data_IF_566952340701
#
_entry.id   IF_566952340701
#
_cell.length_a   1.000
_cell.length_b   1.000
_cell.length_c   1.000
_cell.angle_alpha   90.00
_cell.angle_beta   90.00
_cell.angle_gamma   90.00
#
_symmetry.space_group_name_H-M   'P 1'
#
loop_
_entity.id
_entity.type
_entity.pdbx_description
1 polymer ?
#
# COMPACT_ATOMS: atom_id res chain seq x y z
N UNK A 1 32.00 -1.26 -9.46
CA UNK A 1 30.33 -1.75 -9.03
C UNK A 1 29.59 -0.88 -8.60
N UNK A 2 28.43 -0.24 -9.56
CA UNK A 2 27.69 0.98 -8.80
C UNK A 2 27.53 0.79 -7.27
N UNK A 3 27.98 2.12 -6.80
CA UNK A 3 27.47 2.39 -5.13
C UNK A 3 25.91 1.91 -4.62
N UNK A 4 25.82 1.21 -3.80
CA UNK A 4 24.61 0.85 -3.23
C UNK A 4 23.95 2.49 -3.02
N UNK A 5 23.08 2.87 -4.00
CA UNK A 5 22.27 3.78 -3.31
C UNK A 5 21.10 3.42 -2.83
N UNK A 6 20.54 4.02 -1.35
CA UNK A 6 19.58 4.30 -1.06
C UNK A 6 18.36 5.20 -1.69
N UNK A 7 17.75 4.28 -2.42
CA UNK A 7 15.96 5.34 -2.72
C UNK A 7 15.34 5.95 -2.53
N UNK A 8 14.80 7.29 -2.53
CA UNK A 8 13.57 7.48 -1.90
C UNK A 8 12.41 7.15 -2.87
N UNK A 9 11.20 6.77 -1.98
CA UNK A 9 9.79 6.10 -2.91
C UNK A 9 8.33 6.73 -1.84
N UNK A 10 7.44 7.62 -2.69
CA UNK A 10 6.21 7.13 -2.06
C UNK A 10 5.33 6.02 -1.76
N UNK A 11 4.67 5.48 -0.64
CA UNK A 11 3.97 4.18 -0.57
C UNK A 11 2.79 4.26 -1.78
N UNK A 12 1.91 5.27 -2.37
CA UNK A 12 1.01 5.21 -3.00
C UNK A 12 0.45 6.44 -3.01
N UNK A 13 -0.99 6.30 -1.86
CA UNK A 13 -2.02 8.11 -2.02
C UNK A 13 -1.17 9.02 -2.17
N UNK A 14 -2.07 10.26 -2.45
CA UNK A 14 -1.53 11.17 -1.90
C UNK A 14 -2.94 11.90 -1.50
N UNK A 15 -3.00 13.31 -0.60
CA UNK A 15 -3.62 14.09 -0.35
C UNK A 15 -4.67 14.19 -1.30
N UNK A 16 -6.27 14.49 -1.90
CA UNK A 16 -6.95 14.44 -2.86
C UNK A 16 -7.19 16.29 -2.94
N UNK A 17 -6.89 16.73 -4.00
CA UNK A 17 -6.83 18.16 -4.21
C UNK A 17 -8.27 18.83 -4.16
N UNK A 18 -8.45 19.60 -3.01
CA UNK A 18 -10.26 20.05 -3.20
C UNK A 18 -10.10 20.54 -4.50
N UNK A 19 -10.01 20.53 -5.44
CA UNK A 19 -10.70 21.11 -6.87
C UNK A 19 -11.53 19.72 -7.53
N UNK A 20 -10.70 18.70 -7.49
CA UNK A 20 -10.70 17.47 -8.10
C UNK A 20 -12.20 17.24 -6.68
N UNK A 21 -11.92 17.20 -5.89
CA UNK A 21 -13.41 16.79 -5.19
C UNK A 21 -14.77 17.65 -5.58
N UNK A 22 -14.18 19.20 -5.90
CA UNK A 22 -15.61 20.44 -6.14
C UNK A 22 -15.83 19.84 -7.57
N UNK A 23 -15.32 19.52 -8.38
CA UNK A 23 -15.31 19.28 -10.28
C UNK A 23 -15.03 17.89 -10.35
N UNK A 24 -15.62 17.03 -10.31
CA UNK A 24 -15.05 15.05 -10.44
C UNK A 24 -15.79 14.87 -11.79
N UNK A 25 -14.30 15.65 -12.79
CA UNK A 25 -13.95 14.40 -14.10
C UNK A 25 -13.59 14.06 -14.36
N UNK A 26 -13.22 13.20 -15.62
CA UNK A 26 -12.25 12.48 -16.08
C UNK A 26 -10.91 13.79 -16.67
N UNK A 27 -11.17 14.76 -17.24
CA UNK A 27 -10.19 15.66 -17.25
C UNK A 27 -9.64 16.47 -15.84
N UNK A 28 -10.38 16.74 -14.80
CA UNK A 28 -10.27 17.22 -14.02
C UNK A 28 -8.81 16.21 -12.89
N UNK A 29 -9.73 14.49 -12.85
CA UNK A 29 -8.82 13.73 -12.65
C UNK A 29 -7.33 13.58 -12.90
N UNK A 30 -7.54 13.81 -14.63
CA UNK A 30 -6.22 13.39 -15.57
C UNK A 30 -5.58 14.67 -14.84
N UNK A 31 -5.79 15.71 -14.88
CA UNK A 31 -4.96 17.13 -13.99
C UNK A 31 -4.24 17.27 -13.03
N UNK A 32 -5.29 16.15 -11.70
CA UNK A 32 -5.30 16.08 -10.39
C UNK A 32 -3.96 15.20 -10.68
N UNK A 33 -3.44 14.26 -11.62
CA UNK A 33 -2.78 13.52 -11.14
C UNK A 33 -1.25 13.90 -11.84
N UNK A 34 -1.55 14.74 -12.67
CA UNK A 34 -0.18 15.80 -13.59
C UNK A 34 0.18 16.39 -12.35
N UNK A 35 -0.36 16.93 -11.83
CA UNK A 35 0.29 17.79 -9.76
C UNK A 35 0.49 16.74 -9.47
N UNK A 36 0.09 15.82 -9.00
CA UNK A 36 0.84 15.05 -7.86
C UNK A 36 1.93 14.27 -8.65
N UNK A 37 1.90 13.72 -10.15
CA UNK A 37 3.58 13.12 -10.17
C UNK A 37 4.59 14.58 -10.32
N UNK A 38 4.30 15.95 -10.56
CA UNK A 38 5.10 16.90 -10.51
C UNK A 38 5.34 17.81 -9.04
N UNK A 39 4.66 17.41 -8.58
CA UNK A 39 4.59 17.54 -7.00
C UNK A 39 5.62 16.83 -6.57
N UNK A 40 5.48 15.30 -6.79
CA UNK A 40 6.45 14.09 -6.48
C UNK A 40 7.84 14.47 -7.23
N UNK A 41 8.42 14.63 -8.16
CA UNK A 41 9.31 14.56 -8.98
C UNK A 41 9.93 16.73 -9.02
N UNK A 42 9.14 17.40 -8.36
CA UNK A 42 10.32 18.30 -8.05
C UNK A 42 10.55 18.25 -6.39
N UNK A 43 9.66 17.37 -5.71
CA UNK A 43 10.49 16.98 -4.23
C UNK A 43 11.70 15.94 -4.64
N UNK A 44 11.83 15.36 -5.62
CA UNK A 44 13.42 14.85 -6.17
C UNK A 44 13.54 13.06 -5.60
N UNK A 45 11.62 13.03 -5.74
CA UNK A 45 11.46 11.32 -5.24
C UNK A 45 11.64 10.49 -6.50
N UNK A 46 12.38 8.87 -6.19
CA UNK A 46 13.01 8.23 -7.18
C UNK A 46 11.62 7.27 -7.72
N UNK A 47 11.13 7.12 -6.69
CA UNK A 47 9.99 6.28 -7.33
C UNK A 47 8.74 6.74 -7.18
N UNK A 48 7.90 7.25 -8.17
CA UNK A 48 6.42 8.47 -7.80
C UNK A 48 5.49 7.63 -8.23
N UNK A 49 4.56 7.73 -7.50
CA UNK A 49 3.18 7.19 -7.81
C UNK A 49 1.66 7.96 -8.38
N UNK A 50 0.59 7.77 -8.82
CA UNK A 50 -1.02 8.29 -9.35
C UNK A 50 -1.54 9.49 -8.26
N UNK A 51 -0.91 8.75 -6.79
CA UNK A 51 -1.66 9.01 -5.72
C UNK A 51 -2.66 8.42 -5.14
N UNK A 52 -3.31 7.51 -6.19
CA UNK A 52 -4.10 6.94 -6.30
C UNK A 52 -5.41 7.40 -6.14
N UNK A 53 -5.41 8.75 -7.27
CA UNK A 53 -6.51 9.11 -7.13
C UNK A 53 -7.89 8.55 -7.45
N UNK A 54 -7.71 8.20 -8.55
CA UNK A 54 -8.29 7.15 -9.45
C UNK A 54 -9.88 6.79 -8.75
N UNK A 55 -8.71 6.20 -7.93
CA UNK A 55 -9.57 5.38 -6.59
C UNK A 55 -10.43 5.76 -5.90
N UNK A 56 -10.43 7.10 -5.43
CA UNK A 56 -11.33 7.75 -4.44
C UNK A 56 -12.66 8.05 -5.22
N UNK A 57 -13.58 7.92 -4.46
CA UNK A 57 -14.90 8.15 -4.73
C UNK A 57 -15.45 9.00 -3.28
N UNK A 58 -15.89 10.47 -3.72
CA UNK A 58 -16.32 11.96 -2.38
C UNK A 58 -17.07 11.54 -1.68
N UNK A 59 -18.17 10.49 -2.45
CA UNK A 59 -19.58 10.15 -1.88
C UNK A 59 -18.94 9.52 -0.65
N UNK A 60 -18.09 8.45 -0.35
CA UNK A 60 -17.67 7.96 0.63
C UNK A 60 -16.27 7.90 0.88
N UNK A 61 -16.01 8.59 1.37
CA UNK A 61 -14.44 9.34 2.01
C UNK A 61 -13.76 8.32 3.19
N UNK A 62 -14.64 7.16 3.60
CA UNK A 62 -13.65 6.46 4.31
C UNK A 62 -13.63 4.61 3.50
N UNK A 63 -12.24 4.19 3.69
CA UNK A 63 -11.72 3.14 3.16
C UNK A 63 -11.86 3.08 1.93
N UNK A 64 -12.19 3.82 1.06
CA UNK A 64 -12.85 3.78 -0.19
C UNK A 64 -12.11 3.37 -1.39
N UNK A 65 -10.63 4.16 -1.76
CA UNK A 65 -9.72 3.53 -2.50
C UNK A 65 -8.59 2.27 -2.25
N UNK A 66 -8.90 1.84 -1.30
CA UNK A 66 -7.78 0.39 -1.47
C UNK A 66 -9.09 -0.70 -0.98
N UNK A 67 -10.43 -0.52 -1.07
CA UNK A 67 -11.42 -1.76 -0.64
C UNK A 67 -12.00 -1.61 -1.74
N UNK A 68 -13.17 -0.58 -1.73
CA UNK A 68 -14.38 -0.63 -2.13
C UNK A 68 -14.13 -0.34 -4.19
N UNK A 69 -13.01 0.07 -4.49
CA UNK A 69 -12.54 0.50 -5.60
C UNK A 69 -12.33 -0.74 -6.46
N UNK A 70 -11.64 -1.91 -5.34
CA UNK A 70 -11.63 -3.22 -5.54
C UNK A 70 -12.59 -4.11 -6.35
N UNK A 71 -13.76 -4.16 -4.93
CA UNK A 71 -14.37 -5.33 -4.67
C UNK A 71 -15.94 -4.38 -5.15
N UNK A 72 -16.14 -3.99 -5.55
CA UNK A 72 -17.59 -3.27 -6.08
C UNK A 72 -17.35 -3.52 -7.59
N UNK A 73 -16.27 -3.65 -8.16
CA UNK A 73 -16.57 -3.90 -9.69
C UNK A 73 -16.03 -5.85 -10.25
N UNK A 74 -16.03 -6.05 -9.01
CA UNK A 74 -15.52 -7.87 -9.68
C UNK A 74 -17.04 -8.66 -9.27
N UNK A 75 -17.11 -9.17 -10.35
CA UNK A 75 -17.89 -10.16 -9.97
C UNK A 75 -18.40 -11.34 -9.34
N UNK A 76 -19.63 -11.87 -8.43
CA UNK A 76 -20.10 -12.32 -7.62
C UNK A 76 -19.87 -11.82 -6.22
N UNK A 77 -19.63 -10.54 -6.01
CA UNK A 77 -20.01 -9.68 -4.98
C UNK A 77 -21.02 -8.75 -5.45
N UNK A 78 -22.11 -8.80 -4.45
CA UNK A 78 -23.02 -7.87 -4.60
C UNK A 78 -22.68 -6.53 -3.64
N UNK A 79 -23.13 -5.59 -4.19
CA UNK A 79 -22.86 -3.86 -3.19
C UNK A 79 -24.46 -3.65 -2.76
N UNK A 80 -25.28 -4.39 -2.87
CA UNK A 80 -26.05 -4.15 -2.17
C UNK A 80 -26.43 -5.09 -0.47
N UNK A 81 -26.10 -4.17 0.33
CA UNK A 81 -25.82 -4.14 1.73
C UNK A 81 -27.28 -4.29 2.47
N UNK A 82 -27.67 -5.23 2.86
CA UNK A 82 -28.88 -5.27 3.75
C UNK A 82 -29.02 -4.78 5.05
N UNK A 83 -29.75 -4.23 5.70
CA UNK A 83 -30.11 -4.26 7.41
C UNK A 83 -29.22 -5.22 8.62
N UNK A 84 -29.63 -6.60 8.00
CA UNK A 84 -29.61 -7.50 8.46
C UNK A 84 -27.65 -8.12 8.53
N UNK A 85 -27.26 -7.57 6.92
CA UNK A 85 -25.50 -7.80 7.02
C UNK A 85 -24.98 -6.62 7.50
N UNK A 86 -25.49 -5.67 7.90
CA UNK A 86 -24.75 -4.81 9.09
C UNK A 86 -24.79 -5.13 10.08
N UNK A 87 -26.34 -5.71 10.37
CA UNK A 87 -26.14 -6.26 12.18
C UNK A 87 -24.82 -7.47 12.28
N UNK A 88 -24.90 -8.21 11.32
CA UNK A 88 -24.06 -9.50 11.22
C UNK A 88 -22.23 -9.42 11.15
N UNK A 89 -22.21 -8.07 10.42
CA UNK A 89 -20.88 -8.04 10.01
C UNK A 89 -20.44 -7.08 11.60
N UNK A 90 -20.79 -6.22 11.88
CA UNK A 90 -20.77 -5.45 13.44
C UNK A 90 -20.43 -6.79 13.95
N UNK A 91 -21.53 -7.52 14.39
CA UNK A 91 -21.09 -8.50 15.21
C UNK A 91 -20.06 -9.25 15.52
N UNK A 92 -19.40 -9.47 14.55
CA UNK A 92 -18.12 -10.55 13.84
C UNK A 92 -16.95 -9.71 14.35
N UNK A 93 -16.86 -8.45 14.38
CA UNK A 93 -15.52 -7.45 14.97
C UNK A 93 -14.68 -8.10 13.93
N UNK A 94 -14.60 -8.28 12.88
CA UNK A 94 -13.37 -8.31 11.99
C UNK A 94 -12.76 -7.28 11.94
N UNK A 95 -12.88 -6.15 11.77
CA UNK A 95 -12.62 -5.17 11.13
C UNK A 95 -13.13 -3.73 11.69
N UNK A 96 -12.20 -3.29 13.31
CA UNK A 96 -12.92 -2.19 14.34
C UNK A 96 -12.57 -1.00 13.34
N UNK A 97 -12.07 -0.99 12.51
CA UNK A 97 -11.89 0.26 11.63
C UNK A 97 -13.18 0.65 10.44
N UNK A 98 -13.69 -0.46 10.12
CA UNK A 98 -15.51 -0.11 9.26
C UNK A 98 -16.29 -0.47 9.75
N UNK A 99 -17.22 0.39 9.78
CA UNK A 99 -18.74 -0.50 10.44
C UNK A 99 -19.42 -0.94 9.11
N UNK A 100 -18.96 -0.89 7.87
CA UNK A 100 -20.36 -1.87 6.76
C UNK A 100 -19.08 -3.15 6.25
N UNK A 101 -19.62 -3.85 5.62
CA UNK A 101 -18.83 -4.37 4.67
C UNK A 101 -18.33 -4.26 3.23
N UNK A 102 -17.68 -4.62 2.83
CA UNK A 102 -17.48 -4.13 1.12
C UNK A 102 -18.29 -4.67 0.04
N UNK A 103 -19.05 -6.01 0.59
CA UNK A 103 -19.54 -6.29 -0.08
C UNK A 103 -20.35 -7.93 0.09
N UNK A 104 -21.19 -8.52 -0.48
CA UNK A 104 -21.85 -9.86 -0.13
C UNK A 104 -21.38 -10.93 -1.14
N UNK A 105 -20.97 -11.97 -0.43
CA UNK A 105 -20.18 -12.89 -1.52
C UNK A 105 -21.40 -13.98 -2.35
N UNK A 106 -21.84 -13.18 -3.19
CA UNK A 106 -23.16 -14.61 -3.40
C UNK A 106 -22.85 -15.55 -4.63
N UNK A 107 -21.60 -15.87 -5.03
CA UNK A 107 -21.49 -16.87 -5.90
C UNK A 107 -19.65 -16.83 -6.33
N UNK A 108 -19.05 -17.46 -7.23
CA UNK A 108 -18.07 -17.20 -7.13
C UNK A 108 -17.14 -16.19 -7.81
N UNK A 109 -16.09 -15.47 -7.45
CA UNK A 109 -15.66 -13.83 -7.68
C UNK A 109 -15.01 -14.57 -8.92
N UNK A 110 -15.40 -13.51 -9.85
CA UNK A 110 -14.47 -13.14 -11.00
C UNK A 110 -14.42 -11.83 -11.18
N UNK A 111 -13.44 -11.55 -12.61
CA UNK A 111 -12.65 -9.85 -12.66
C UNK A 111 -14.11 -9.40 -12.56
N UNK A 112 -15.73 -9.65 -13.14
CA UNK A 112 -16.11 -8.63 -13.47
C UNK A 112 -16.01 -7.08 -14.47
N UNK A 113 -16.08 -6.24 -14.02
CA UNK A 113 -15.75 -4.61 -14.68
C UNK A 113 -14.62 -4.05 -14.17
N UNK A 114 -13.97 -5.03 -13.27
CA UNK A 114 -11.96 -4.20 -12.30
C UNK A 114 -11.57 -4.37 -14.06
N UNK A 115 -10.90 -3.13 -13.95
CA UNK A 115 -9.83 -2.69 -14.86
C UNK A 115 -8.81 -1.95 -14.43
N UNK A 116 -7.30 -2.65 -13.48
CA UNK A 116 -6.25 -2.03 -13.22
C UNK A 116 -5.68 -1.84 -15.13
N UNK A 117 -5.60 -2.81 -16.00
CA UNK A 117 -4.46 -2.16 -16.97
C UNK A 117 -5.45 -0.80 -17.02
N UNK A 118 -6.38 -0.77 -17.29
CA UNK A 118 -6.79 0.79 -17.52
C UNK A 118 -6.33 2.02 -17.20
N UNK A 119 -6.65 1.73 -15.86
CA UNK A 119 -5.94 2.80 -14.75
C UNK A 119 -4.67 2.82 -14.71
N UNK A 120 -4.05 2.21 -15.53
CA UNK A 120 -2.11 2.17 -15.62
C UNK A 120 -1.91 3.14 -17.35
N UNK A 121 -2.47 2.72 -17.63
CA UNK A 121 -2.83 3.53 -18.79
C UNK A 121 -3.06 4.61 -18.62
N UNK A 122 -4.33 5.27 -18.24
CA UNK A 122 -4.55 6.62 -17.98
C UNK A 122 -3.23 7.35 -17.18
N UNK A 123 -2.53 6.96 -17.03
CA UNK A 123 -0.85 7.86 -16.03
C UNK A 123 -0.31 7.23 -16.49
N UNK A 124 0.54 6.29 -17.00
CA UNK A 124 1.53 6.32 -17.61
C UNK A 124 2.46 6.98 -18.19
N UNK A 125 2.15 7.42 -19.37
CA UNK A 125 2.22 8.57 -20.12
C UNK A 125 2.36 10.02 -19.59
N UNK A 126 1.94 10.14 -18.61
CA UNK A 126 2.36 10.94 -17.68
C UNK A 126 3.15 12.50 -17.53
N UNK A 127 4.42 11.32 -17.26
CA UNK A 127 5.62 12.12 -16.70
C UNK A 127 6.83 11.14 -17.02
N UNK A 128 7.82 11.52 -17.55
CA UNK A 128 8.89 11.15 -17.87
C UNK A 128 9.62 10.11 -16.46
N UNK A 129 9.38 10.30 -15.49
CA UNK A 129 9.94 9.79 -14.05
C UNK A 129 9.42 8.23 -13.81
N UNK A 130 10.41 7.69 -13.64
CA UNK A 130 9.92 6.56 -13.40
C UNK A 130 8.99 5.99 -11.92
N UNK A 131 7.76 5.46 -12.35
CA UNK A 131 6.33 5.38 -11.50
C UNK A 131 6.26 3.60 -11.41
N UNK A 132 5.06 3.69 -10.29
CA UNK A 132 5.02 2.25 -9.73
C UNK A 132 3.39 2.33 -9.87
N UNK A 133 3.23 1.18 -9.87
CA UNK A 133 1.41 0.79 -9.94
C UNK A 133 1.52 0.19 -8.07
N UNK A 134 0.35 0.99 -7.43
CA UNK A 134 -0.05 -0.11 -6.79
C UNK A 134 -1.60 -1.08 -6.83
N UNK A 135 -1.45 -1.89 -5.86
CA UNK A 135 -2.85 -2.42 -5.74
C UNK A 135 -3.01 -3.19 -4.17
N UNK A 136 -4.26 -3.69 -4.01
CA UNK A 136 -4.57 -4.09 -2.80
C UNK A 136 -4.45 -5.83 -2.59
N UNK A 137 -4.21 -6.08 -1.39
CA UNK A 137 -3.71 -7.50 -1.16
C UNK A 137 -5.15 -8.48 -1.21
N UNK A 138 -4.85 -9.81 -1.64
CA UNK A 138 -6.31 -10.56 -1.93
C UNK A 138 -6.65 -10.61 -0.05
N UNK A 139 -5.77 -10.83 0.76
CA UNK A 139 -5.85 -10.94 2.24
C UNK A 139 -6.68 -9.99 2.54
N UNK A 140 -6.21 -8.78 2.25
CA UNK A 140 -7.49 -7.48 3.29
C UNK A 140 -8.42 -7.32 2.64
N UNK A 141 -8.70 -7.75 1.38
CA UNK A 141 -10.27 -7.29 0.40
C UNK A 141 -11.16 -8.77 1.28
N UNK A 142 -10.46 -9.92 1.38
CA UNK A 142 -11.42 -11.02 1.75
C UNK A 142 -12.17 -10.90 3.31
N UNK A 143 -11.28 -9.92 3.80
CA UNK A 143 -11.54 -9.91 5.43
C UNK A 143 -12.80 -8.48 5.60
N UNK A 144 -13.15 -8.00 3.92
CA UNK A 144 -14.38 -6.77 4.31
C UNK A 144 -15.24 -7.62 3.67
N UNK A 145 -15.78 -8.82 3.82
CA UNK A 145 -16.40 -9.03 2.93
C UNK A 145 -17.67 -10.30 4.21
N UNK A 146 -18.85 -10.36 3.53
CA UNK A 146 -20.09 -11.39 3.92
C UNK A 146 -19.69 -12.22 2.89
N UNK A 147 -19.69 -13.52 3.31
CA UNK A 147 -19.51 -14.65 2.93
C UNK A 147 -20.36 -15.46 2.39
N UNK A 148 -21.78 -15.74 1.33
CA UNK A 148 -22.17 -16.60 1.46
C UNK A 148 -22.04 -17.93 0.42
N UNK A 149 -21.34 -18.39 0.11
CA UNK A 149 -20.62 -18.91 -1.40
C UNK A 149 -19.61 -19.91 -0.42
N UNK A 150 -18.36 -19.50 -0.42
CA UNK A 150 -17.37 -20.34 -0.27
C UNK A 150 -17.65 -20.97 1.07
N UNK A 151 -17.87 -20.07 2.12
CA UNK A 151 -17.46 -21.33 3.64
C UNK A 151 -16.46 -21.23 3.82
N UNK A 152 -15.02 -20.99 3.37
CA UNK A 152 -13.45 -21.32 3.53
C UNK A 152 -13.06 -19.98 2.74
N UNK A 153 -12.20 -18.76 4.19
CA UNK A 153 -12.02 -17.94 4.20
C UNK A 153 -10.45 -18.05 2.73
N UNK A 154 -10.07 -19.19 2.87
CA UNK A 154 -8.72 -19.51 1.62
C UNK A 154 -9.05 -19.38 0.36
N UNK A 155 -10.32 -20.42 0.63
CA UNK A 155 -10.21 -20.40 -0.82
C UNK A 155 -11.03 -19.08 -1.51
N UNK A 156 -12.24 -18.12 -1.08
CA UNK A 156 -12.39 -16.77 -1.19
C UNK A 156 -11.20 -15.91 -1.11
N UNK A 157 -10.41 -15.89 -0.38
CA UNK A 157 -8.71 -15.31 -0.64
C UNK A 157 -8.28 -15.42 -1.88
N UNK A 158 -8.01 -16.57 -2.38
CA UNK A 158 -7.66 -17.43 -3.35
C UNK A 158 -7.85 -17.20 -4.89
N UNK A 159 -9.43 -16.95 -4.95
CA UNK A 159 -9.86 -16.74 -5.91
C UNK A 159 -10.01 -15.17 -5.96
N UNK A 160 -10.17 -14.31 -4.94
CA UNK A 160 -9.67 -12.73 -4.88
C UNK A 160 -8.07 -12.79 -5.66
N UNK A 161 -7.46 -13.64 -5.27
CA UNK A 161 -5.43 -13.50 -5.76
C UNK A 161 -5.56 -13.92 -7.16
N UNK A 162 -6.28 -14.93 -7.75
CA UNK A 162 -6.60 -15.29 -8.89
C UNK A 162 -6.95 -13.74 -10.03
N UNK A 163 -8.51 -13.44 -9.48
CA UNK A 163 -8.89 -11.90 -9.53
C UNK A 163 -7.47 -11.14 -10.18
N UNK A 164 -6.90 -10.46 -9.13
CA UNK A 164 -5.78 -9.86 -9.09
C UNK A 164 -4.52 -10.18 -9.54
N UNK A 165 -4.32 -11.56 -10.16
CA UNK A 165 -3.03 -11.96 -11.32
C UNK A 165 -3.20 -11.66 -12.37
N UNK A 166 -4.69 -12.14 -12.59
CA UNK A 166 -4.64 -11.85 -14.29
C UNK A 166 -4.71 -9.82 -14.40
N UNK A 167 -5.47 -9.38 -13.60
CA UNK A 167 -5.39 -7.79 -13.48
C UNK A 167 -3.92 -7.30 -13.76
N UNK A 168 -2.90 -7.64 -13.37
CA UNK A 168 -1.40 -7.38 -13.08
C UNK A 168 -0.65 -7.59 -14.43
N UNK A 169 -1.31 -9.00 -14.27
CA UNK A 169 -0.32 -9.33 -15.69
C UNK A 169 -0.27 -8.90 -16.82
N UNK A 170 -1.13 -7.52 -16.80
CA UNK A 170 -0.79 -7.15 -18.24
C UNK A 170 -0.58 -5.37 -18.18
N UNK A 171 -0.16 -5.11 -16.80
CA UNK A 171 0.63 -4.21 -16.51
C UNK A 171 2.01 -3.68 -16.54
N UNK A 172 2.43 -2.88 -17.83
CA UNK A 172 4.20 -2.95 -17.78
C UNK A 172 4.51 -1.83 -16.94
N UNK A 173 4.31 -1.68 -15.61
CA UNK A 173 4.87 -0.95 -14.73
C UNK A 173 6.25 -1.55 -13.83
N UNK A 174 7.30 -0.35 -14.36
CA UNK A 174 8.70 -1.13 -13.64
C UNK A 174 8.65 -1.72 -12.39
N UNK A 175 7.58 -1.17 -10.97
CA UNK A 175 7.45 -1.69 -9.74
C UNK A 175 5.68 -1.59 -9.58
N UNK A 176 5.49 -2.79 -9.22
CA UNK A 176 4.61 -2.84 -9.08
C UNK A 176 3.88 -3.30 -7.43
N UNK A 177 3.09 -2.54 -6.64
CA UNK A 177 3.50 -3.13 -5.02
C UNK A 177 1.83 -3.27 -4.71
N UNK A 178 1.90 -4.53 -3.81
CA UNK A 178 0.60 -4.74 -3.05
C UNK A 178 0.65 -4.16 -2.06
N UNK A 179 -0.92 -3.67 -2.04
CA UNK A 179 -0.69 -3.12 -0.21
C UNK A 179 -1.79 -3.95 0.76
N UNK A 180 -1.23 -4.19 1.84
CA UNK A 180 -1.83 -4.76 2.57
C UNK A 180 -1.16 -4.47 4.19
N UNK A 181 -2.65 -4.05 5.07
CA UNK A 181 -2.42 -3.54 6.28
C UNK A 181 -3.61 -3.77 7.25
N UNK A 182 -4.03 -5.10 7.37
CA UNK A 182 -4.45 -5.72 8.21
C UNK A 182 -4.09 -7.08 8.54
N UNK A 183 -3.27 -8.03 7.99
CA UNK A 183 -2.53 -9.25 8.42
C UNK A 183 -1.02 -8.54 9.22
N UNK A 184 -0.75 -7.76 9.40
CA UNK A 184 0.10 -7.33 10.71
C UNK A 184 -0.71 -7.04 12.02
N UNK A 185 -1.91 -7.19 12.22
CA UNK A 185 -2.51 -7.52 13.79
C UNK A 185 -3.20 -8.84 13.87
N UNK A 186 -2.81 -10.06 12.95
CA UNK A 186 -3.23 -11.29 12.81
C UNK A 186 -1.95 -12.46 11.95
N UNK A 187 -1.04 -12.21 12.86
CA UNK A 187 -0.02 -13.32 12.69
C UNK A 187 -0.28 -14.54 12.78
N UNK A 188 -1.60 -14.96 13.31
CA UNK A 188 -2.15 -16.43 13.69
C UNK A 188 -1.80 -17.21 12.06
N UNK A 189 -2.55 -16.44 10.59
CA UNK A 189 -2.86 -16.40 9.56
C UNK A 189 -1.41 -16.54 8.88
N UNK A 190 0.00 -16.21 9.00
CA UNK A 190 0.84 -16.28 8.87
C UNK A 190 1.16 -17.81 8.06
N UNK A 191 1.19 -18.59 8.77
CA UNK A 191 1.50 -19.85 7.86
C UNK A 191 0.28 -20.07 6.64
N UNK A 192 -0.29 -19.50 6.23
CA UNK A 192 -1.05 -19.98 4.86
C UNK A 192 -1.62 -17.88 4.08
N UNK A 193 -1.35 -16.98 4.72
CA UNK A 193 -1.67 -16.38 4.08
C UNK A 193 -0.42 -15.85 2.85
N UNK A 194 0.32 -16.33 2.94
CA UNK A 194 1.51 -16.31 1.92
C UNK A 194 1.08 -17.06 0.23
N UNK A 195 0.39 -18.01 0.52
CA UNK A 195 -0.43 -18.66 -0.96
C UNK A 195 -0.92 -17.71 -2.09
N UNK A 196 -2.00 -17.27 -1.18
CA UNK A 196 -2.67 -16.04 -2.29
C UNK A 196 -1.88 -14.98 -2.56
N UNK A 197 -1.00 -14.35 -1.74
CA UNK A 197 0.05 -13.14 -1.86
C UNK A 197 0.85 -13.34 -3.46
N UNK A 198 1.88 -14.98 -2.78
CA UNK A 198 2.44 -14.97 -4.12
C UNK A 198 2.23 -15.56 -4.96
N UNK A 199 0.50 -15.97 -5.23
CA UNK A 199 -0.39 -16.26 -6.49
C UNK A 199 -0.66 -14.85 -7.58
N UNK A 200 -1.28 -13.93 -6.40
CA UNK A 200 -1.26 -12.88 -7.06
C UNK A 200 -0.30 -11.91 -7.68
N UNK A 201 1.19 -11.97 -6.84
CA UNK A 201 2.43 -11.46 -7.23
C UNK A 201 3.11 -12.43 -8.37
N UNK A 202 2.36 -13.72 -8.78
CA UNK A 202 3.38 -14.31 -10.06
C UNK A 202 2.78 -13.74 -11.33
N UNK A 203 1.70 -13.17 -11.48
CA UNK A 203 0.69 -11.92 -12.80
C UNK A 203 2.09 -11.03 -12.84
N UNK A 204 2.99 -10.54 -11.72
CA UNK A 204 3.63 -8.96 -12.32
C UNK A 204 4.96 -10.09 -12.85
N UNK A 205 5.15 -8.75 -13.95
CA UNK A 205 6.31 -8.97 -14.98
C UNK A 205 7.54 -7.80 -14.32
N UNK A 206 7.39 -6.87 -13.40
CA UNK A 206 8.33 -5.81 -13.43
C UNK A 206 8.77 -6.35 -12.10
N UNK A 207 9.34 -5.27 -11.07
CA UNK A 207 9.95 -5.70 -9.61
C UNK A 207 8.35 -5.39 -8.84
N UNK A 208 8.58 -6.61 -7.87
CA UNK A 208 7.59 -6.92 -6.77
C UNK A 208 7.66 -6.35 -5.56
N UNK A 209 6.80 -5.36 -4.96
CA UNK A 209 6.78 -4.71 -3.62
C UNK A 209 5.60 -5.44 -2.81
N UNK A 210 6.07 -5.56 -1.90
CA UNK A 210 5.09 -5.75 -0.83
C UNK A 210 5.14 -4.77 0.22
N UNK A 211 4.14 -3.59 0.66
CA UNK A 211 3.53 -2.39 1.38
C UNK A 211 2.63 -3.37 2.85
N UNK A 212 3.58 -3.14 3.91
CA UNK A 212 3.15 -3.02 4.89
C UNK A 212 2.75 -2.01 5.98
N UNK A 213 2.20 -1.97 6.90
CA UNK A 213 1.79 -0.99 7.44
C UNK A 213 0.49 -1.36 8.61
N UNK A 214 0.77 -0.66 10.07
CA UNK A 214 -0.68 -1.45 10.75
C UNK A 214 -1.53 -0.39 11.05
N UNK A 215 -2.05 0.44 9.83
CA UNK A 215 -3.35 1.03 9.33
C UNK A 215 -2.96 2.43 9.27
N UNK A 216 -3.33 2.93 8.66
CA UNK A 216 -3.61 4.64 8.65
C UNK A 216 -4.82 5.25 8.48
N UNK A 217 -6.20 4.93 9.38
CA UNK A 217 -7.05 5.49 9.79
C UNK A 217 -7.65 6.69 10.51
N UNK A 218 -7.87 7.88 10.07
CA UNK A 218 -7.90 8.86 11.02
C UNK A 218 -6.72 9.44 11.74
N UNK A 219 -5.60 9.39 11.27
CA UNK A 219 -3.91 9.34 11.80
C UNK A 219 -3.67 7.98 13.18
N UNK A 220 -4.83 6.96 12.75
CA UNK A 220 -4.22 6.00 13.99
C UNK A 220 -4.14 4.97 13.63
N UNK A 221 -3.32 4.18 14.49
CA UNK A 221 -2.21 2.36 14.04
C UNK A 221 -3.79 1.74 14.85
N UNK A 222 -3.98 0.91 13.77
CA UNK A 222 -5.68 0.12 14.11
C UNK A 222 -4.98 -1.10 14.43
N UNK A 223 -4.12 -1.56 13.39
CA UNK A 223 -3.46 -3.33 13.60
C UNK A 223 -2.67 -2.79 15.27
N UNK A 224 -2.42 -4.03 16.16
CA UNK A 224 -1.59 -4.41 16.64
C UNK A 224 -0.55 -5.29 16.91
N UNK A 225 0.55 -5.75 16.78
CA UNK A 225 1.71 -6.88 16.30
C UNK A 225 3.16 -6.73 16.26
N UNK A 226 3.86 -7.66 16.46
CA UNK A 226 4.92 -7.26 16.13
C UNK A 226 5.87 -7.58 14.68
N UNK A 227 6.65 -7.15 14.17
CA UNK A 227 7.04 -7.82 12.88
C UNK A 227 8.12 -8.88 12.78
N UNK A 228 8.59 -9.38 14.21
CA UNK A 228 9.31 -10.35 14.45
C UNK A 228 7.99 -11.97 14.32
N UNK A 229 6.62 -11.29 14.54
CA UNK A 229 5.94 -12.60 14.35
C UNK A 229 5.23 -12.68 13.10
N UNK A 230 5.24 -12.17 12.17
CA UNK A 230 5.48 -11.95 11.08
C UNK A 230 6.66 -12.55 10.09
N UNK A 231 7.31 -12.60 10.73
CA UNK A 231 8.92 -13.14 10.02
C UNK A 231 8.93 -14.62 9.01
N UNK A 232 7.90 -15.79 9.52
CA UNK A 232 7.37 -16.80 8.91
C UNK A 232 6.52 -16.57 7.41
N UNK A 233 5.48 -15.29 7.42
CA UNK A 233 5.13 -15.12 6.34
C UNK A 233 5.72 -14.36 5.22
N UNK A 234 6.69 -13.27 6.04
CA UNK A 234 7.83 -12.53 5.04
C UNK A 234 8.91 -13.21 4.44
N UNK A 235 9.23 -14.32 5.14
CA UNK A 235 10.30 -15.47 4.18
C UNK A 235 9.79 -16.14 3.09
N UNK A 236 8.52 -16.33 3.17
CA UNK A 236 7.32 -17.40 2.34
C UNK A 236 7.45 -16.84 1.59
N UNK A 237 7.03 -14.88 0.95
CA UNK A 237 7.06 -14.66 0.05
C UNK A 237 7.66 -14.37 -0.95
N UNK A 238 7.34 -14.39 -2.21
CA UNK A 238 7.43 -14.26 -3.45
C UNK A 238 8.04 -12.69 -3.59
N UNK A 239 8.87 -11.65 -3.02
CA UNK A 239 9.19 -10.45 -3.38
C UNK A 239 10.40 -10.10 -3.57
N UNK A 240 10.59 -8.89 -4.61
CA UNK A 240 12.02 -8.52 -4.56
C UNK A 240 12.61 -7.04 -3.29
N UNK A 241 11.38 -6.86 -2.55
CA UNK A 241 11.46 -5.78 -1.80
C UNK A 241 10.07 -5.80 -0.72
N UNK A 242 10.35 -5.29 0.81
CA UNK A 242 8.88 -5.13 1.56
C UNK A 242 9.68 -3.45 1.52
N UNK A 243 8.35 -3.00 1.82
CA UNK A 243 8.06 -1.53 2.10
C UNK A 243 7.01 -1.45 3.40
N UNK A 244 8.02 -0.77 4.36
CA UNK A 244 7.26 -1.28 5.88
C UNK A 244 7.26 -0.10 7.00
N UNK A 245 6.42 0.29 7.78
CA UNK A 245 5.91 0.59 8.65
C UNK A 245 6.94 0.98 9.71
N UNK A 246 7.51 2.07 9.95
CA UNK A 246 8.65 2.42 11.29
C UNK A 246 8.91 3.77 12.01
N UNK A 247 8.86 4.34 11.37
CA UNK A 247 8.93 5.99 11.89
C UNK A 247 8.14 6.24 13.52
N UNK A 248 6.71 5.75 13.07
CA UNK A 248 5.84 5.49 14.33
C UNK A 248 6.38 4.56 15.34
N UNK A 249 6.43 3.56 15.46
CA UNK A 249 6.57 2.41 15.95
C UNK A 249 8.00 2.25 16.62
N UNK A 250 8.93 3.23 15.91
CA UNK A 250 10.36 2.75 16.70
C UNK A 250 10.72 1.82 15.49
N UNK A 251 12.07 1.76 15.84
CA UNK A 251 13.28 0.76 15.15
C UNK A 251 13.78 -0.28 15.85
N UNK A 252 13.06 -0.51 16.98
CA UNK A 252 13.81 -1.88 17.45
C UNK A 252 13.91 -3.40 17.02
N UNK A 253 12.59 -3.00 16.30
CA UNK A 253 12.12 -4.22 15.93
C UNK A 253 13.12 -4.81 14.03
N UNK A 254 14.20 -3.97 13.73
CA UNK A 254 15.00 -4.15 12.72
C UNK A 254 16.20 -5.27 13.06
N UNK A 255 16.17 -5.26 14.21
CA UNK A 255 17.30 -6.90 14.31
C UNK A 255 16.38 -7.83 14.03
N UNK A 256 14.90 -7.91 13.82
CA UNK A 256 14.56 -9.35 13.44
C UNK A 256 14.69 -9.29 11.68
N UNK A 257 14.80 -8.48 10.68
CA UNK A 257 14.66 -8.56 9.77
C UNK A 257 16.32 -9.20 9.43
N UNK A 258 17.22 -9.40 10.21
CA UNK A 258 18.68 -10.38 10.42
C UNK A 258 17.85 -11.87 9.59
N UNK A 259 16.96 -11.79 10.07
CA UNK A 259 16.35 -13.36 9.54
C UNK A 259 15.49 -13.39 8.69
N UNK A 260 15.49 -12.00 7.92
CA UNK A 260 14.59 -11.87 7.19
C UNK A 260 15.71 -12.65 5.43
N UNK A 261 15.69 -13.72 4.54
CA UNK A 261 16.31 -13.77 3.30
C UNK A 261 16.86 -12.92 2.76
N UNK A 262 17.95 -13.22 2.43
CA UNK A 262 18.45 -12.42 1.57
C UNK A 262 18.45 -11.33 0.39
N UNK A 263 17.66 -12.85 -0.33
CA UNK A 263 17.28 -11.53 -1.46
C UNK A 263 16.06 -10.54 -1.31
N UNK A 264 15.62 -10.74 -0.37
CA UNK A 264 14.96 -9.53 -0.17
C UNK A 264 14.99 -8.58 0.21
N UNK A 265 14.78 -7.20 -0.22
CA UNK A 265 15.35 -5.88 0.20
C UNK A 265 14.39 -5.57 0.92
N UNK A 266 14.60 -4.41 1.47
CA UNK A 266 13.93 -3.63 2.62
C UNK A 266 13.96 -1.93 2.20
N UNK A 267 12.22 -1.21 2.05
CA UNK A 267 12.30 -0.04 2.65
C UNK A 267 12.45 -0.05 4.03
N UNK A 268 12.46 1.08 4.43
CA UNK A 268 11.83 1.37 5.85
C UNK A 268 11.57 2.73 5.80
N UNK A 269 10.24 2.77 6.52
CA UNK A 269 9.53 3.87 6.68
C UNK A 269 10.75 4.66 7.75
N UNK A 270 10.79 6.34 7.19
CA UNK A 270 11.46 6.99 8.00
C UNK A 270 10.96 8.77 8.03
N UNK A 271 9.71 8.57 7.85
CA UNK A 271 8.46 9.67 7.74
C UNK A 271 7.34 9.25 8.38
N UNK A 272 6.67 9.81 9.53
CA UNK A 272 5.37 9.33 10.00
C UNK A 272 4.35 10.20 9.33
N UNK A 273 3.58 9.75 9.14
CA UNK A 273 2.27 9.93 8.20
C UNK A 273 1.19 10.10 9.07
N UNK A 274 0.87 9.77 10.46
CA UNK A 274 0.11 10.25 11.09
C UNK A 274 -0.01 10.88 12.50
N UNK A 275 1.15 11.76 11.57
CA UNK A 275 0.90 13.47 12.53
C UNK A 275 1.22 14.56 11.22
N UNK A 276 1.27 15.54 11.81
CA UNK A 276 1.39 16.76 10.72
C UNK A 276 2.82 17.63 10.83
N UNK A 277 3.58 17.25 11.99
CA UNK A 277 4.79 17.80 12.25
C UNK A 277 5.63 17.16 10.93
N UNK A 278 6.71 18.41 10.39
CA UNK A 278 7.36 17.53 9.85
C UNK A 278 8.78 17.14 9.55
N UNK A 279 9.44 16.02 10.04
CA UNK A 279 10.65 16.07 9.96
C UNK A 279 11.73 16.61 9.83
N UNK A 280 12.42 16.93 10.40
CA UNK A 280 14.05 17.40 10.33
C UNK A 280 14.27 16.65 9.48
N UNK A 281 15.81 17.10 8.40
CA UNK A 281 16.86 16.65 7.86
C UNK A 281 17.58 15.78 8.14
N UNK A 282 17.81 16.36 9.71
CA UNK A 282 18.75 15.33 10.47
C UNK A 282 18.08 14.21 11.38
N UNK A 283 17.05 14.47 11.37
CA UNK A 283 16.07 13.15 12.14
C UNK A 283 15.70 12.43 11.03
N UNK A 284 15.26 12.34 9.68
CA UNK A 284 15.68 11.13 8.88
C UNK A 284 17.02 10.70 8.50
N UNK A 285 17.92 11.64 8.27
CA UNK A 285 19.10 10.77 8.24
C UNK A 285 19.81 10.18 9.37
N UNK A 286 19.46 10.00 10.58
CA UNK A 286 19.71 9.24 11.49
C UNK A 286 18.81 8.28 11.67
N UNK A 287 17.60 8.28 11.19
CA UNK A 287 16.70 7.20 11.37
C UNK A 287 17.19 5.98 9.91
N UNK A 288 17.97 6.80 9.41
CA UNK A 288 18.35 5.72 7.58
C UNK A 288 19.80 5.34 8.28
N UNK A 289 20.60 5.61 8.77
CA UNK A 289 21.85 5.69 9.87
C UNK A 289 21.60 4.37 10.44
N UNK A 290 20.59 4.69 11.47
CA UNK A 290 20.30 3.59 12.66
C UNK A 290 19.80 2.16 11.65
N UNK A 291 19.28 2.35 10.66
CA UNK A 291 18.66 1.18 9.78
C UNK A 291 20.02 0.47 9.10
N UNK A 292 20.91 1.12 8.55
CA UNK A 292 22.17 0.78 8.03
C UNK A 292 23.38 0.28 8.77
N UNK A 293 23.46 0.73 10.17
CA UNK A 293 24.27 0.15 11.33
C UNK A 293 23.65 -1.35 11.74
N UNK A 294 22.19 -1.56 11.55
CA UNK A 294 21.62 -2.83 12.14
C UNK A 294 21.48 -3.86 11.23
N UNK A 295 20.87 -3.53 9.21
CA UNK A 295 21.43 -4.43 8.64
C UNK A 295 21.97 -4.69 7.49
N UNK A 296 22.84 -3.36 7.39
CA UNK A 296 23.88 -3.19 6.62
C UNK A 296 23.32 -2.39 4.82
N UNK A 297 24.30 -1.88 4.39
CA UNK A 297 23.53 -0.46 3.55
C UNK A 297 22.74 -1.28 2.16
N UNK A 298 23.38 -2.72 2.24
CA UNK A 298 22.83 -3.69 1.12
C UNK A 298 21.68 -4.38 1.58
N UNK A 299 21.03 -3.92 2.40
CA UNK A 299 19.66 -4.54 2.47
C UNK A 299 18.87 -3.29 2.26
N UNK A 300 19.06 -2.28 2.82
CA UNK A 300 18.39 -0.94 2.73
C UNK A 300 18.25 -0.58 1.35
N UNK A 301 16.79 -0.66 0.58
CA UNK A 301 16.58 -0.41 -1.12
C UNK A 301 16.16 0.54 -1.21
N UNK A 302 15.20 1.27 -0.27
CA UNK A 302 14.24 1.68 -0.04
C UNK A 302 14.13 3.24 1.37
N UNK A 303 14.04 4.38 1.40
CA UNK A 303 13.00 4.63 2.13
C UNK A 303 12.05 5.59 1.76
N UNK A 304 11.10 5.78 2.78
CA UNK A 304 9.53 6.23 2.51
C UNK A 304 8.84 6.74 3.41
N UNK A 305 8.18 7.17 3.49
CA UNK A 305 6.67 7.22 4.35
C UNK A 305 6.04 6.24 5.21
N UNK A 306 5.86 5.94 6.62
CA UNK A 306 5.42 5.05 6.82
C UNK A 306 4.22 3.99 6.06
N UNK A 307 2.82 5.25 5.47
CA UNK A 307 2.13 4.87 4.77
C UNK A 307 1.96 5.56 3.71
N UNK A 308 0.46 5.73 3.11
CA UNK A 308 0.29 7.09 1.92
C UNK A 308 -0.24 8.05 2.71
N UNK A 309 -0.29 9.36 2.20
CA UNK A 309 -0.04 10.62 2.21
C UNK A 309 -1.44 11.23 2.37
N UNK A 310 -2.47 10.04 2.09
CA UNK A 310 -4.03 10.67 1.53
C UNK A 310 -4.80 11.66 2.68
N UNK A 311 -4.34 11.11 4.50
CA UNK A 311 -5.09 11.49 5.44
C UNK A 311 -4.43 12.80 5.81
N UNK A 312 -3.36 13.03 5.00
CA UNK A 312 -2.85 14.65 5.46
C UNK A 312 -3.24 15.94 5.01
N UNK A 313 -2.86 16.95 5.46
CA UNK A 313 -3.22 18.03 4.37
C UNK A 313 -1.73 17.75 3.69
N UNK A 314 -2.27 19.03 2.32
CA UNK A 314 -1.23 18.68 0.79
C UNK A 314 -0.19 19.57 1.20
N UNK A 315 -0.08 20.73 2.12
CA UNK A 315 1.27 21.22 2.42
C UNK A 315 1.94 20.38 3.12
N UNK A 316 1.73 19.78 4.10
CA UNK A 316 2.62 18.68 4.93
C UNK A 316 2.86 17.64 4.15
N UNK A 317 2.02 17.24 3.36
CA UNK A 317 2.68 15.90 2.54
C UNK A 317 3.66 16.68 1.50
N UNK A 318 3.83 17.31 0.66
CA UNK A 318 4.68 18.14 0.15
C UNK A 318 6.00 18.54 0.84
N UNK A 319 5.66 18.83 1.96
CA UNK A 319 7.13 19.23 2.86
C UNK A 319 7.69 18.00 3.65
N UNK A 320 7.05 17.03 3.88
CA UNK A 320 7.64 15.55 4.15
C UNK A 320 8.05 15.02 3.33
N UNK A 321 7.68 15.11 1.98
CA UNK A 321 8.19 14.81 0.50
C UNK A 321 9.93 14.96 0.94
N UNK A 322 9.69 16.72 0.58
CA UNK A 322 11.06 17.44 0.31
C UNK A 322 12.50 17.27 1.60
N UNK A 323 11.85 16.79 3.07
CA UNK A 323 12.50 16.24 3.91
C UNK A 323 12.78 14.71 3.70
N UNK A 324 11.99 13.80 3.17
CA UNK A 324 12.36 12.58 3.30
C UNK A 324 13.54 12.81 1.96
N UNK A 325 13.82 13.60 0.92
CA UNK A 325 14.56 13.67 -0.22
C UNK A 325 15.66 14.37 0.70
N UNK A 326 15.96 15.38 1.66
CA UNK A 326 16.68 16.29 2.04
C UNK A 326 17.81 15.34 2.96
N UNK A 327 17.07 14.19 3.44
CA UNK A 327 17.64 13.29 4.77
C UNK A 327 18.20 12.37 4.06
N UNK A 328 17.81 11.71 3.10
CA UNK A 328 18.62 10.65 2.10
C UNK A 328 19.49 11.24 1.72
N UNK A 329 19.87 12.51 1.02
CA UNK A 329 20.81 13.31 0.68
C UNK A 329 21.85 13.56 1.40
N UNK A 330 21.39 13.74 2.85
CA UNK A 330 22.25 13.97 3.75
C UNK A 330 22.93 12.86 4.09
N UNK A 331 22.43 12.09 4.33
CA UNK A 331 22.78 10.84 5.05
C UNK A 331 24.12 10.05 4.04
N UNK A 332 23.75 10.40 2.45
CA UNK A 332 24.75 9.93 1.78
C UNK A 332 25.72 10.90 1.40
N UNK A 333 25.98 12.23 1.82
CA UNK A 333 26.67 13.28 1.86
C UNK A 333 26.51 13.96 0.23
N UNK A 334 25.62 13.94 -0.30
CA UNK A 334 25.18 14.60 -1.06
C UNK A 334 24.92 15.76 -1.37
#
# INVERSE_FOLDING_TARGET
MAEPEIKTKVVGSYPIPSWLSTNPSTPTLRDAIIVVLKTQELAGIDLISDGELSRFDVSHPQTNGMIDYFIRPMGGISSTITREDLANFAAEQRMGFRTQPAGVVESAVTEGTLNLPRDWQFFKGLSPATKMFTFTAPYMLSRTLIDRHYGDIRQLTMDIAEVLRKQVGSIDAPVIQMDEAHLTGHAEDAEWAHEPFNHALSGIRGEKSLHLCFGNYGGQSIQKGYWKDLMPFLNKLDVDHLVLEFARRGYDELDAFKELKPETKLGVGVVDIKDNEVESTDVIAKRIENAVNVLGIERIKWVHPDCGFWMLPRSVADRKMAALVAGRDAYLGR
#
